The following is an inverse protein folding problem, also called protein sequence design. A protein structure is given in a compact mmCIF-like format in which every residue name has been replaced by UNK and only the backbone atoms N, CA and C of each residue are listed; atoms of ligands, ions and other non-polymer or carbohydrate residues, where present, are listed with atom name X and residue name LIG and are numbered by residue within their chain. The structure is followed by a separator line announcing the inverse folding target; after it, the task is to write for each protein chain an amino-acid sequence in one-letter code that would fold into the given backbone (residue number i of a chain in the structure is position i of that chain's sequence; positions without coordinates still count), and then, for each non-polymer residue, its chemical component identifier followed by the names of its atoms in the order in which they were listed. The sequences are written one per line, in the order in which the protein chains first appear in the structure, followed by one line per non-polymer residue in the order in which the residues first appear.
data_IF_818564823467
#
_entry.id   IF_818564823467
#
_cell.length_a   1.000
_cell.length_b   1.000
_cell.length_c   1.000
_cell.angle_alpha   90.00
_cell.angle_beta   90.00
_cell.angle_gamma   90.00
#
_symmetry.space_group_name_H-M   'P 1'
#
loop_
_entity.id
_entity.type
_entity.pdbx_description
1 polymer ?
#
# COMPACT_ATOMS: atom_id res chain seq x y z
N UNK A 1 -4.43 -0.26 -9.00
CA UNK A 1 -5.11 -0.80 -7.34
C UNK A 1 -3.87 -1.91 -7.20
N UNK A 2 -3.16 -1.41 -5.48
CA UNK A 2 -2.03 -2.20 -5.23
C UNK A 2 -2.38 -3.67 -5.02
N UNK A 3 -3.61 -3.63 -4.18
CA UNK A 3 -4.04 -5.22 -3.99
C UNK A 3 -3.90 -6.07 -4.95
N UNK A 4 -4.08 -5.69 -6.40
CA UNK A 4 -4.79 -6.16 -7.56
C UNK A 4 -2.99 -6.55 -8.12
N UNK A 5 -2.33 -5.67 -8.33
CA UNK A 5 -0.45 -5.88 -8.23
C UNK A 5 -0.16 -6.96 -7.68
N UNK A 6 -0.31 -6.84 -6.12
CA UNK A 6 0.58 -7.55 -5.04
C UNK A 6 -0.17 -9.16 -5.77
N UNK A 7 -1.66 -9.24 -6.07
CA UNK A 7 -2.18 -10.74 -6.05
C UNK A 7 -1.98 -10.84 -7.70
N UNK A 8 -1.30 -10.14 -7.98
CA UNK A 8 -1.04 -10.84 -10.07
C UNK A 8 0.84 -10.90 -9.76
N UNK A 9 1.59 -10.18 -8.91
CA UNK A 9 3.57 -10.79 -8.52
C UNK A 9 3.15 -12.10 -7.57
N UNK A 10 1.89 -12.39 -6.40
CA UNK A 10 1.69 -13.26 -5.56
C UNK A 10 1.71 -14.80 -7.10
N UNK A 11 0.90 -14.21 -8.14
CA UNK A 11 0.49 -15.60 -8.58
C UNK A 11 1.59 -16.44 -10.10
N UNK A 12 2.81 -15.15 -10.15
CA UNK A 12 3.23 -15.07 -11.33
C UNK A 12 4.88 -15.00 -11.12
N UNK A 13 5.27 -14.12 -9.83
CA UNK A 13 6.63 -14.18 -9.57
C UNK A 13 6.98 -15.01 -8.32
N UNK A 14 6.11 -14.53 -7.54
CA UNK A 14 6.32 -15.04 -6.18
C UNK A 14 5.69 -14.23 -5.28
N UNK A 15 6.36 -14.53 -3.97
CA UNK A 15 5.13 -14.49 -2.80
C UNK A 15 5.05 -12.85 -2.58
N UNK A 16 4.03 -12.30 -2.08
CA UNK A 16 3.93 -10.97 -1.89
C UNK A 16 3.37 -10.78 -0.24
N UNK A 17 3.59 -9.67 0.38
CA UNK A 17 3.45 -9.10 1.59
C UNK A 17 2.83 -7.75 1.36
N UNK A 18 1.60 -7.84 2.15
CA UNK A 18 0.77 -6.68 2.38
C UNK A 18 0.31 -6.05 3.70
N UNK A 19 0.82 -5.23 4.18
CA UNK A 19 0.35 -4.46 5.81
C UNK A 19 -0.54 -3.83 5.09
N UNK A 20 -1.64 -3.92 5.88
CA UNK A 20 -2.49 -3.11 5.92
C UNK A 20 -3.57 -2.41 7.53
N UNK A 21 -3.43 -0.95 7.79
CA UNK A 21 -3.91 -0.47 8.99
C UNK A 21 -5.46 -0.89 8.99
N UNK A 22 -5.90 -1.04 10.53
CA UNK A 22 -7.20 -1.31 10.48
C UNK A 22 -7.13 -0.38 12.12
N UNK A 23 -7.92 0.23 11.61
CA UNK A 23 -8.73 0.79 12.96
C UNK A 23 -9.54 0.31 13.85
N UNK A 24 -9.29 0.28 14.87
CA UNK A 24 -10.52 -0.82 16.17
C UNK A 24 -11.01 -0.08 16.71
N UNK A 25 -12.67 0.06 16.39
CA UNK A 25 -13.34 1.30 17.32
C UNK A 25 -13.72 0.23 18.42
N UNK A 26 -13.42 -1.30 18.77
CA UNK A 26 -13.76 -1.77 20.50
C UNK A 26 -12.55 -1.06 21.04
N UNK A 27 -11.09 -1.56 20.37
CA UNK A 27 -10.05 -1.68 20.41
C UNK A 27 -9.18 0.01 21.12
N UNK A 28 -9.59 1.14 20.68
CA UNK A 28 -9.62 2.49 20.95
C UNK A 28 -10.89 3.63 21.23
N UNK A 29 -11.62 2.44 21.73
CA UNK A 29 -13.01 3.24 21.85
C UNK A 29 -13.49 4.85 21.41
N UNK A 30 -13.59 4.27 20.25
CA UNK A 30 -13.71 5.00 19.16
C UNK A 30 -15.21 4.94 18.42
N UNK A 31 -16.49 5.94 18.87
CA UNK A 31 -17.24 5.62 17.74
C UNK A 31 -17.09 5.17 16.21
N UNK A 32 -18.09 4.12 15.94
CA UNK A 32 -18.61 3.51 14.89
C UNK A 32 -17.99 4.53 13.32
N UNK A 33 -19.02 5.76 13.47
CA UNK A 33 -19.04 6.47 12.12
C UNK A 33 -17.83 6.95 12.42
N UNK A 34 -17.06 7.20 13.37
CA UNK A 34 -14.93 7.44 13.29
C UNK A 34 -13.97 6.93 12.87
N UNK A 35 -14.14 5.47 12.58
CA UNK A 35 -13.38 4.78 12.59
C UNK A 35 -12.47 5.14 11.24
N UNK A 36 -13.59 5.54 9.78
CA UNK A 36 -12.30 5.86 8.66
C UNK A 36 -11.81 7.55 8.88
N UNK A 37 -12.62 8.10 9.56
CA UNK A 37 -11.55 9.37 9.90
C UNK A 37 -10.19 8.72 10.70
N UNK A 38 -9.99 8.15 11.76
CA UNK A 38 -9.42 8.14 12.63
C UNK A 38 -8.31 6.98 11.49
N UNK A 39 -8.37 6.35 10.97
CA UNK A 39 -7.95 5.50 9.76
C UNK A 39 -7.11 6.63 8.81
N UNK A 40 -7.94 7.31 8.18
CA UNK A 40 -7.30 8.51 7.70
C UNK A 40 -6.10 8.76 8.62
N UNK A 41 -6.19 9.07 9.80
CA UNK A 41 -5.82 10.47 10.75
C UNK A 41 -4.56 9.62 10.64
N UNK A 42 -4.41 8.38 11.30
CA UNK A 42 -3.17 7.48 11.33
C UNK A 42 -2.38 7.26 9.75
N UNK A 43 -3.03 6.82 8.83
CA UNK A 43 -2.22 7.43 7.43
C UNK A 43 -1.77 8.13 7.88
N UNK A 44 -1.56 9.56 7.70
CA UNK A 44 -1.27 10.87 7.58
C UNK A 44 0.22 10.96 8.24
N UNK A 45 0.12 10.21 9.34
CA UNK A 45 1.38 10.74 10.80
C UNK A 45 1.69 9.14 10.38
N UNK A 46 1.94 8.37 11.32
CA UNK A 46 2.32 6.74 11.60
C UNK A 46 2.31 5.81 10.70
N UNK A 47 1.19 5.86 9.54
CA UNK A 47 1.08 4.45 8.91
C UNK A 47 1.09 5.04 7.54
N UNK A 48 2.46 5.40 6.91
CA UNK A 48 2.02 6.03 5.85
C UNK A 48 2.25 4.95 4.49
N UNK A 49 1.50 5.28 3.50
CA UNK A 49 1.85 4.30 2.49
C UNK A 49 3.21 4.33 1.73
N UNK A 50 3.81 3.24 1.75
CA UNK A 50 5.28 2.89 1.13
C UNK A 50 4.84 1.55 0.19
N UNK A 51 5.59 1.34 -0.81
CA UNK A 51 5.36 0.50 -1.92
C UNK A 51 6.83 0.19 -2.24
N UNK A 52 7.57 -1.27 -1.86
CA UNK A 52 8.22 -1.88 -2.52
C UNK A 52 7.97 -3.06 -3.64
N UNK A 53 8.81 -2.85 -4.75
CA UNK A 53 8.31 -3.99 -5.66
C UNK A 53 9.73 -4.37 -6.13
N UNK A 54 10.11 -5.65 -6.46
CA UNK A 54 11.64 -6.34 -6.85
C UNK A 54 11.70 -6.31 -8.45
N UNK A 55 12.95 -6.24 -9.04
CA UNK A 55 13.04 -6.16 -10.09
C UNK A 55 12.28 -6.99 -11.38
N UNK A 56 12.43 -8.10 -10.97
CA UNK A 56 11.56 -9.10 -11.95
C UNK A 56 10.03 -9.07 -11.69
N UNK A 57 9.57 -8.84 -11.07
CA UNK A 57 8.29 -7.90 -10.28
C UNK A 57 7.66 -6.71 -11.27
N UNK A 58 8.81 -6.00 -11.13
CA UNK A 58 9.04 -4.58 -11.98
C UNK A 58 8.72 -4.95 -13.60
N UNK A 59 9.67 -6.14 -14.00
CA UNK A 59 9.79 -6.55 -15.83
C UNK A 59 8.56 -7.23 -15.88
N UNK A 60 7.65 -8.15 -15.27
CA UNK A 60 6.88 -8.42 -15.14
C UNK A 60 5.55 -7.60 -15.56
N UNK A 61 5.56 -6.50 -14.70
CA UNK A 61 4.11 -5.64 -14.92
C UNK A 61 4.58 -4.66 -16.05
N UNK A 62 5.65 -4.80 -15.97
CA UNK A 62 5.80 -3.51 -17.33
C UNK A 62 5.38 -4.84 -18.72
N UNK A 63 6.01 -5.72 -18.93
CA UNK A 63 5.90 -6.89 -19.70
C UNK A 63 4.35 -6.78 -20.41
N UNK A 64 3.34 -7.18 -19.25
CA UNK A 64 1.67 -7.37 -19.28
C UNK A 64 1.25 -6.07 -19.59
N UNK A 65 1.63 -4.72 -18.73
CA UNK A 65 0.35 -3.95 -18.88
C UNK A 65 1.27 -2.20 -19.56
N UNK A 66 2.57 -2.18 -19.59
CA UNK A 66 3.17 -1.34 -20.10
C UNK A 66 3.82 -0.08 -18.59
N UNK A 67 5.38 0.07 -18.77
CA UNK A 67 5.77 0.24 -18.13
C UNK A 67 5.32 1.52 -17.24
N UNK A 68 4.54 2.23 -17.80
CA UNK A 68 3.72 3.63 -17.14
C UNK A 68 2.54 3.58 -16.20
N UNK A 69 1.92 2.42 -15.89
CA UNK A 69 0.82 2.11 -15.34
C UNK A 69 0.74 1.82 -14.42
N UNK A 70 2.05 0.94 -13.63
CA UNK A 70 2.44 0.60 -12.18
C UNK A 70 3.85 0.81 -11.88
N UNK A 71 4.07 2.40 -12.30
CA UNK A 71 5.24 2.72 -11.24
C UNK A 71 4.91 3.23 -10.39
N UNK A 72 5.88 3.35 -8.95
CA UNK A 72 5.22 3.64 -8.16
C UNK A 72 4.81 5.51 -7.79
N UNK A 73 3.87 5.57 -7.48
CA UNK A 73 3.61 7.52 -7.53
C UNK A 73 4.80 7.73 -6.31
N UNK A 74 5.40 8.20 -6.53
CA UNK A 74 6.66 9.06 -5.91
C UNK A 74 5.67 9.43 -4.40
N UNK A 75 6.25 8.69 -3.89
CA UNK A 75 6.05 8.74 -1.90
C UNK A 75 6.47 10.34 -1.86
N UNK A 76 5.89 11.55 -1.46
CA UNK A 76 6.02 13.01 -1.13
C UNK A 76 7.82 12.31 0.11
N UNK A 77 8.64 12.80 -0.62
CA UNK A 77 10.05 12.81 0.03
C UNK A 77 9.62 12.65 1.95
N UNK A 78 9.93 11.47 2.49
CA UNK A 78 10.59 11.20 4.11
C UNK A 78 11.64 12.66 4.29
N UNK A 79 11.10 13.84 4.90
CA UNK A 79 11.63 14.93 5.59
C UNK A 79 11.71 14.75 6.67
N UNK A 80 13.26 14.06 6.68
CA UNK A 80 14.01 13.46 8.18
C UNK A 80 13.80 15.11 9.00
N UNK A 81 13.21 14.91 10.14
CA UNK A 81 13.64 16.35 10.70
C UNK A 81 14.56 16.37 11.85
#
# INVERSE_FOLDING_TARGET
SVIKKAVLIAREVGPTYIQAYTSCNIEYAIPTDKVMEDAKTVEDDRYKFTEYVSEDAKEYLADRYGYKEYLPKPAAAVTQA
#
